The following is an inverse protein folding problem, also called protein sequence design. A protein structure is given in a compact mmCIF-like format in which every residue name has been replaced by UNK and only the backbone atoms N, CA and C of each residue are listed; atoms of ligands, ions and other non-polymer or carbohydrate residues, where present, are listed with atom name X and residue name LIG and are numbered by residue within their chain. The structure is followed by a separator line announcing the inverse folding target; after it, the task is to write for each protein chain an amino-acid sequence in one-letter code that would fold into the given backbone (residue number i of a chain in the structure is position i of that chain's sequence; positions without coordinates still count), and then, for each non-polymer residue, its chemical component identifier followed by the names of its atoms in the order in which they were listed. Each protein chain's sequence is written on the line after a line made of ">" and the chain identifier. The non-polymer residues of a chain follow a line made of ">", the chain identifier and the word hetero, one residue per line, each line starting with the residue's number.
data_IF_226765024725
#
_entry.id   IF_226765024725
#
_cell.length_a   1.000
_cell.length_b   1.000
_cell.length_c   1.000
_cell.angle_alpha   90.00
_cell.angle_beta   90.00
_cell.angle_gamma   90.00
#
_symmetry.space_group_name_H-M   'P 1'
#
loop_
_entity.id
_entity.type
_entity.pdbx_description
1 polymer ?
#
# COMPACT_ATOMS: atom_id res chain seq x y z
N UNK A 1 -50.43 2.43 35.43
CA UNK A 1 -49.78 3.04 34.75
C UNK A 1 -48.13 3.34 34.90
N UNK A 2 -47.58 2.55 35.34
CA UNK A 2 -45.85 2.61 35.91
C UNK A 2 -45.21 1.38 34.56
N UNK A 3 -46.22 0.03 34.78
CA UNK A 3 -45.38 -0.46 33.62
C UNK A 3 -45.31 -0.54 32.07
N UNK A 4 -45.90 0.67 31.63
CA UNK A 4 -46.14 1.37 30.63
C UNK A 4 -44.58 1.95 29.76
N UNK A 5 -44.30 2.78 30.97
CA UNK A 5 -43.32 3.37 30.86
C UNK A 5 -42.05 2.66 30.86
N UNK A 6 -41.95 1.56 31.84
CA UNK A 6 -40.66 0.39 32.20
C UNK A 6 -40.83 -0.38 30.42
N UNK A 7 -41.58 -0.52 30.28
CA UNK A 7 -41.11 -1.40 28.75
C UNK A 7 -40.76 -0.37 27.43
N UNK A 8 -41.43 0.48 27.33
CA UNK A 8 -40.91 1.51 26.60
C UNK A 8 -39.18 1.75 26.46
N UNK A 9 -38.96 1.78 27.81
CA UNK A 9 -38.08 2.06 28.23
C UNK A 9 -36.51 1.42 27.40
N UNK A 10 -36.87 0.23 28.05
CA UNK A 10 -36.60 -0.99 28.15
C UNK A 10 -36.23 -1.41 26.47
N UNK A 11 -37.50 -0.99 26.00
CA UNK A 11 -37.75 -1.68 24.22
C UNK A 11 -36.39 -0.10 23.54
N UNK A 12 -36.53 0.97 24.41
CA UNK A 12 -35.86 2.43 23.15
C UNK A 12 -34.16 1.55 23.69
N UNK A 13 -33.87 1.41 24.92
CA UNK A 13 -32.73 1.09 25.59
C UNK A 13 -31.95 0.08 24.39
N UNK A 14 -32.96 -1.11 24.10
CA UNK A 14 -32.83 -2.31 23.27
C UNK A 14 -32.43 -2.02 22.18
N UNK A 15 -33.54 -0.71 21.50
CA UNK A 15 -33.02 0.19 19.92
C UNK A 15 -31.95 0.69 19.70
N UNK A 16 -31.61 1.20 20.92
CA UNK A 16 -30.05 2.07 20.97
C UNK A 16 -28.57 1.02 20.86
N UNK A 17 -29.01 0.12 21.36
CA UNK A 17 -27.75 -1.41 21.95
C UNK A 17 -27.87 -1.60 20.42
N UNK A 18 -28.93 -1.96 19.58
CA UNK A 18 -29.54 -3.31 18.39
C UNK A 18 -28.32 -1.87 17.17
N UNK A 19 -28.76 -0.81 17.50
CA UNK A 19 -28.16 -0.12 16.12
C UNK A 19 -26.64 0.70 16.52
N UNK A 20 -25.89 0.58 17.99
CA UNK A 20 -24.50 0.99 18.37
C UNK A 20 -23.90 -0.85 18.08
N UNK A 21 -24.74 -1.56 17.93
CA UNK A 21 -23.99 -2.59 17.80
C UNK A 21 -23.83 -2.81 15.93
N UNK A 22 -25.22 -2.49 15.04
CA UNK A 22 -24.83 -2.29 13.58
C UNK A 22 -23.67 -1.69 13.16
N UNK A 23 -23.86 -0.36 14.01
CA UNK A 23 -22.26 0.89 13.61
C UNK A 23 -21.17 0.25 14.30
N UNK A 24 -20.91 -0.45 15.31
CA UNK A 24 -19.83 -1.10 15.06
C UNK A 24 -19.57 -1.82 14.38
N UNK A 25 -20.35 -2.76 13.79
CA UNK A 25 -19.95 -3.36 12.75
C UNK A 25 -19.53 -3.34 11.36
N UNK A 26 -20.47 -2.17 10.96
CA UNK A 26 -20.28 -1.34 9.54
C UNK A 26 -18.09 -0.70 9.75
N UNK A 27 -18.38 0.34 11.16
CA UNK A 27 -17.18 0.72 11.38
C UNK A 27 -15.56 -0.16 10.94
N UNK A 28 -16.18 -1.83 11.81
CA UNK A 28 -14.78 -2.87 11.65
C UNK A 28 -14.93 -3.14 10.22
N UNK A 29 -16.27 -3.25 9.70
CA UNK A 29 -15.99 -3.49 8.10
C UNK A 29 -15.18 -2.58 7.29
N UNK A 30 -15.32 -1.53 7.64
CA UNK A 30 -14.67 -0.41 6.59
C UNK A 30 -13.37 -0.29 7.21
N UNK A 31 -12.67 -0.78 8.50
CA UNK A 31 -11.77 -1.08 8.77
C UNK A 31 -10.62 -2.04 8.13
N UNK A 32 -11.46 -3.22 8.07
CA UNK A 32 -10.62 -4.42 7.46
C UNK A 32 -10.97 -4.11 6.12
N UNK A 33 -11.69 -3.38 5.41
CA UNK A 33 -11.36 -3.15 3.97
C UNK A 33 -10.05 -2.67 3.94
N UNK A 34 -10.39 -1.04 4.73
CA UNK A 34 -9.10 -0.12 4.42
C UNK A 34 -7.79 -0.85 4.81
N UNK A 35 -7.60 -1.56 5.71
CA UNK A 35 -6.79 -2.48 6.23
C UNK A 35 -6.09 -3.69 5.20
N UNK A 36 -6.83 -4.55 4.33
CA UNK A 36 -6.67 -5.25 3.28
C UNK A 36 -6.44 -4.52 2.27
N UNK A 37 -6.95 -3.35 1.97
CA UNK A 37 -6.81 -2.68 0.35
C UNK A 37 -7.37 -2.86 -0.44
N UNK A 38 -9.01 -2.90 -0.24
CA UNK A 38 -9.88 -4.03 -0.87
C UNK A 38 -10.54 -2.34 -1.53
N UNK A 39 -10.58 -1.52 -2.31
CA UNK A 39 -10.56 -0.53 -2.87
C UNK A 39 -12.15 -0.61 -3.04
N UNK A 40 -12.22 -1.31 -4.08
CA UNK A 40 -13.80 -1.69 -4.57
C UNK A 40 -14.91 -1.63 -4.00
N UNK A 41 -14.53 -2.64 -2.67
CA UNK A 41 -15.28 -2.94 -1.61
C UNK A 41 -15.64 -1.95 -0.86
N UNK A 42 -14.84 -0.93 -0.73
CA UNK A 42 -15.07 0.37 0.12
C UNK A 42 -15.92 1.04 -0.43
N UNK A 43 -15.53 1.57 -1.57
CA UNK A 43 -16.59 2.25 -2.50
C UNK A 43 -17.96 1.43 -2.47
N UNK A 44 -18.18 0.13 -2.52
CA UNK A 44 -19.52 -0.74 -2.55
C UNK A 44 -20.13 -0.25 -1.10
N UNK A 45 -19.33 -0.41 0.24
CA UNK A 45 -19.38 -0.23 1.58
C UNK A 45 -20.11 1.28 1.89
N UNK A 46 -19.35 1.73 0.95
CA UNK A 46 -19.76 3.76 1.41
C UNK A 46 -20.68 4.14 0.72
N UNK A 47 -21.13 3.84 -0.51
CA UNK A 47 -22.35 3.83 -0.98
C UNK A 47 -23.32 3.27 -0.76
N UNK A 48 -23.13 2.16 0.21
CA UNK A 48 -24.34 1.51 0.85
C UNK A 48 -24.81 2.48 1.62
N UNK A 49 -23.99 2.91 2.41
CA UNK A 49 -23.85 3.60 3.80
C UNK A 49 -24.96 4.66 3.71
N UNK A 50 -24.09 5.38 2.33
CA UNK A 50 -25.01 6.72 2.06
C UNK A 50 -26.06 6.77 1.47
N UNK A 51 -26.62 5.92 0.82
CA UNK A 51 -28.01 5.22 0.47
C UNK A 51 -28.85 5.20 1.69
N UNK A 52 -28.41 4.41 2.66
CA UNK A 52 -29.28 4.24 3.80
C UNK A 52 -29.27 5.60 4.67
N UNK A 53 -28.10 6.01 5.13
CA UNK A 53 -28.31 6.68 6.34
C UNK A 53 -27.42 8.24 5.92
N UNK A 54 -27.09 8.14 4.55
CA UNK A 54 -26.65 9.98 4.15
C UNK A 54 -24.64 9.94 4.49
N UNK A 55 -24.69 11.18 3.49
CA UNK A 55 -23.20 10.98 3.51
C UNK A 55 -22.98 11.36 4.71
N UNK A 56 -23.35 12.21 5.33
CA UNK A 56 -22.57 12.38 6.65
C UNK A 56 -22.08 10.89 7.67
N UNK A 57 -23.16 10.46 7.60
CA UNK A 57 -23.20 8.90 8.50
C UNK A 57 -21.98 8.43 7.81
N UNK A 58 -21.77 8.00 6.43
CA UNK A 58 -20.64 7.15 5.45
C UNK A 58 -19.39 8.13 6.18
N UNK A 59 -19.44 9.34 6.19
CA UNK A 59 -18.41 9.94 6.75
C UNK A 59 -17.46 10.08 8.07
N UNK A 60 -18.89 9.80 8.75
CA UNK A 60 -19.02 9.45 10.03
C UNK A 60 -18.25 7.83 10.47
N UNK A 61 -18.12 7.44 9.66
CA UNK A 61 -17.74 6.02 9.66
C UNK A 61 -16.68 5.88 9.46
N UNK A 62 -15.86 6.29 8.02
CA UNK A 62 -14.78 6.63 7.66
C UNK A 62 -13.69 7.58 8.81
N UNK A 63 -14.17 8.14 9.20
CA UNK A 63 -13.11 8.85 10.72
C UNK A 63 -13.04 7.60 11.27
N UNK A 64 -14.14 7.33 12.02
CA UNK A 64 -14.11 6.25 13.07
C UNK A 64 -13.22 4.91 12.92
N UNK A 65 -13.22 4.51 11.65
CA UNK A 65 -12.43 3.70 11.37
C UNK A 65 -11.10 3.75 11.47
N UNK A 66 -10.36 5.12 11.16
CA UNK A 66 -9.10 5.21 11.20
C UNK A 66 -8.38 4.77 12.79
N UNK A 67 -9.55 4.56 13.87
CA UNK A 67 -8.92 4.03 15.12
C UNK A 67 -9.61 2.87 15.80
N UNK A 68 -10.01 2.05 14.80
CA UNK A 68 -10.54 0.90 14.92
C UNK A 68 -9.35 -0.10 14.25
N UNK A 69 -8.98 -1.40 15.16
CA UNK A 69 -8.21 -2.39 14.45
C UNK A 69 -8.76 -3.15 13.80
N UNK A 70 -8.07 -3.90 13.08
CA UNK A 70 -9.19 -4.60 11.86
C UNK A 70 -8.37 -5.67 11.75
N UNK A 71 -8.58 -7.02 11.19
CA UNK A 71 -7.85 -8.63 11.48
C UNK A 71 -6.95 -8.68 10.94
N UNK A 72 -5.90 -8.80 11.29
CA UNK A 72 -4.27 -9.25 10.39
C UNK A 72 -4.06 -10.38 9.95
N UNK A 73 -3.58 -10.87 8.97
CA UNK A 73 -3.32 -11.62 8.58
C UNK A 73 -2.48 -13.12 8.97
N UNK A 74 -3.31 -14.37 8.97
CA UNK A 74 -2.33 -15.11 9.99
C UNK A 74 -0.67 -15.12 10.37
N UNK A 75 -0.17 -14.43 8.92
CA UNK A 75 0.98 -14.88 8.57
C UNK A 75 1.94 -13.76 9.83
N UNK A 76 1.38 -12.66 10.26
CA UNK A 76 1.66 -11.57 10.94
C UNK A 76 2.08 -12.19 12.54
N UNK A 77 1.48 -13.01 13.08
CA UNK A 77 1.25 -13.57 14.10
C UNK A 77 0.62 -12.86 15.39
N UNK A 78 -0.18 -11.89 14.85
CA UNK A 78 -1.09 -11.11 15.92
C UNK A 78 -2.51 -11.20 15.00
N UNK A 79 -3.43 -11.23 15.76
CA UNK A 79 -4.86 -11.84 15.48
C UNK A 79 -5.67 -10.08 14.96
N UNK A 80 -4.78 -9.08 15.42
CA UNK A 80 -5.74 -7.76 15.13
C UNK A 80 -4.24 -6.48 15.02
N UNK A 81 -4.64 -5.80 14.42
CA UNK A 81 -3.31 -4.54 14.29
C UNK A 81 -3.99 -3.37 13.92
N UNK A 82 -4.16 -2.03 14.78
CA UNK A 82 -3.60 -0.61 14.10
C UNK A 82 -3.55 -0.30 12.82
N UNK A 83 -4.44 -0.02 12.19
CA UNK A 83 -4.63 0.97 10.49
C UNK A 83 -3.56 1.93 10.63
N UNK A 84 -2.61 1.61 9.32
CA UNK A 84 -1.19 2.54 9.17
C UNK A 84 -1.76 3.48 8.86
N UNK A 85 -1.13 4.96 9.06
CA UNK A 85 -1.73 6.26 8.98
C UNK A 85 -1.17 6.42 7.52
N UNK A 86 -0.07 6.02 6.82
CA UNK A 86 -0.44 6.09 5.16
C UNK A 86 -0.64 5.48 4.41
N UNK A 87 -1.32 4.11 4.86
CA UNK A 87 -2.36 3.47 4.15
C UNK A 87 -3.78 3.96 4.11
N UNK A 88 -3.95 4.55 5.70
CA UNK A 88 -5.58 4.92 5.72
C UNK A 88 -5.57 5.94 4.56
N UNK A 89 -4.61 7.48 4.81
CA UNK A 89 -4.60 7.78 3.94
C UNK A 89 -4.35 7.62 2.42
N UNK A 90 -3.93 7.23 1.88
CA UNK A 90 -3.40 6.74 0.28
C UNK A 90 -4.95 5.79 -0.08
N UNK A 91 -5.81 5.06 1.29
CA UNK A 91 -7.23 4.39 0.67
C UNK A 91 -7.96 5.50 0.26
N UNK A 92 -8.12 6.27 1.69
CA UNK A 92 -9.34 7.26 1.43
C UNK A 92 -9.37 8.37 0.53
N UNK A 93 -8.54 8.44 0.15
CA UNK A 93 -7.79 9.34 -1.24
C UNK A 93 -8.19 8.83 -2.23
N UNK A 94 -7.67 7.43 -2.65
CA UNK A 94 -8.51 6.24 -3.93
C UNK A 94 -9.85 6.65 -3.86
N UNK A 95 -10.43 6.15 -2.39
CA UNK A 95 -11.82 6.57 -2.59
C UNK A 95 -12.71 7.57 -3.22
N UNK A 96 -12.36 8.92 -2.44
CA UNK A 96 -12.20 10.31 -3.41
C UNK A 96 -11.79 10.51 -4.58
N UNK A 97 -10.98 9.56 -5.32
CA UNK A 97 -10.52 9.98 -6.88
C UNK A 97 -9.36 11.04 -6.55
N UNK A 98 -8.40 11.48 -5.19
CA UNK A 98 -7.32 11.95 -4.80
C UNK A 98 -6.26 11.44 -5.06
N UNK A 99 -6.07 10.39 -5.55
CA UNK A 99 -5.33 9.55 -5.78
C UNK A 99 -4.06 10.26 -6.38
N UNK A 100 -2.24 10.10 -6.02
CA UNK A 100 -1.30 10.51 -6.31
C UNK A 100 -1.01 12.56 -5.63
N UNK A 101 -2.12 12.86 -4.79
CA UNK A 101 -2.43 14.11 -4.03
C UNK A 101 -2.01 13.96 -2.82
N UNK A 102 -1.98 12.79 -2.27
CA UNK A 102 -1.27 12.55 -0.91
C UNK A 102 -0.22 13.32 -0.28
N UNK A 103 0.41 13.49 -0.61
CA UNK A 103 1.77 14.25 -0.03
C UNK A 103 1.72 15.37 0.23
N UNK A 104 0.31 16.58 0.19
CA UNK A 104 0.22 17.46 0.72
C UNK A 104 0.27 17.83 2.14
N UNK A 105 0.07 19.08 2.79
CA UNK A 105 0.55 18.96 4.28
C UNK A 105 -0.56 19.13 5.27
N UNK A 106 -1.50 18.29 4.67
CA UNK A 106 -2.62 18.56 5.40
C UNK A 106 -3.41 17.42 6.02
N UNK A 107 -3.72 17.12 6.98
CA UNK A 107 -4.02 15.81 8.22
C UNK A 107 -5.30 15.26 7.11
N UNK A 108 -5.50 13.66 6.98
CA UNK A 108 -6.58 13.37 6.49
C UNK A 108 -7.93 13.32 7.31
N UNK A 109 -7.81 13.68 8.61
CA UNK A 109 -9.50 13.78 9.53
C UNK A 109 -9.62 14.81 9.19
N UNK A 110 -8.79 16.31 9.24
CA UNK A 110 -9.43 17.95 9.11
C UNK A 110 -9.54 17.84 7.36
N UNK A 111 -9.10 16.66 6.67
CA UNK A 111 -9.48 17.25 5.30
C UNK A 111 -11.00 16.48 4.90
N UNK A 112 -11.45 15.08 5.79
CA UNK A 112 -12.42 14.13 6.11
C UNK A 112 -13.55 15.47 6.94
N UNK A 113 -13.51 15.65 7.95
CA UNK A 113 -13.93 16.70 8.39
C UNK A 113 -15.05 18.02 7.56
N UNK A 114 -13.80 18.69 6.83
CA UNK A 114 -14.40 20.18 6.15
C UNK A 114 -15.62 19.47 4.93
N UNK A 115 -15.86 17.88 4.85
CA UNK A 115 -16.67 17.33 3.33
C UNK A 115 -17.82 17.22 4.02
N UNK A 116 -18.26 16.98 5.29
CA UNK A 116 -19.60 16.76 6.40
C UNK A 116 -20.30 17.82 5.76
N UNK A 117 -20.74 18.88 4.90
CA UNK A 117 -21.75 19.85 4.56
C UNK A 117 -21.95 19.79 3.16
N UNK A 118 -21.00 18.56 2.50
CA UNK A 118 -21.03 18.06 1.69
C UNK A 118 -22.49 17.07 1.26
N UNK A 119 -22.95 17.04 0.04
CA UNK A 119 -24.34 16.01 -0.29
C UNK A 119 -24.53 15.20 -0.23
N UNK A 120 -23.26 14.49 -0.83
CA UNK A 120 -23.21 13.24 -1.88
C UNK A 120 -21.33 12.94 -1.77
N UNK A 121 -21.10 11.51 -1.55
CA UNK A 121 -19.36 11.29 -1.99
C UNK A 121 -19.14 11.48 -3.31
N UNK A 122 -19.87 11.73 -4.14
CA UNK A 122 -19.22 12.22 -5.39
C UNK A 122 -19.07 14.26 -5.06
N UNK A 123 -19.80 14.49 -4.82
CA UNK A 123 -20.05 16.06 -4.94
C UNK A 123 -18.39 16.68 -3.76
N UNK A 124 -18.09 15.59 -2.62
CA UNK A 124 -17.31 15.78 -1.60
C UNK A 124 -15.74 15.20 -2.52
N UNK A 125 -15.81 14.37 -2.99
CA UNK A 125 -14.63 13.67 -4.34
C UNK A 125 -14.37 15.30 -4.80
N UNK A 126 -15.36 15.49 -5.65
CA UNK A 126 -15.21 17.14 -6.61
C UNK A 126 -14.60 18.26 -5.92
N UNK A 127 -15.07 18.61 -4.75
CA UNK A 127 -14.63 19.66 -4.32
C UNK A 127 -12.92 19.48 -3.48
N UNK A 128 -13.13 18.17 -2.54
CA UNK A 128 -11.74 17.67 -2.36
C UNK A 128 -11.00 18.16 -3.59
N UNK A 129 -11.27 17.54 -4.56
CA UNK A 129 -10.09 16.94 -5.61
C UNK A 129 -9.60 18.55 -5.95
N UNK A 130 -10.66 19.51 -6.30
CA UNK A 130 -10.20 20.86 -6.32
C UNK A 130 -9.22 21.56 -5.64
N UNK A 131 -9.63 21.29 -4.05
CA UNK A 131 -8.75 22.03 -3.18
C UNK A 131 -7.29 21.41 -3.07
N UNK A 132 -7.41 19.93 -2.92
CA UNK A 132 -5.97 19.12 -3.43
C UNK A 132 -5.09 19.73 -4.44
N UNK A 133 -5.90 19.61 -5.47
CA UNK A 133 -4.90 20.06 -6.36
C UNK A 133 -3.93 21.48 -6.22
N UNK A 134 -5.34 22.19 -6.12
CA UNK A 134 -4.66 24.03 -5.59
C UNK A 134 -3.61 24.03 -4.75
N UNK A 135 -3.87 23.21 -3.76
CA UNK A 135 -2.86 22.81 -2.70
C UNK A 135 -1.53 22.48 -3.24
N UNK A 136 -0.73 21.45 -4.18
CA UNK A 136 -0.50 20.71 -4.75
C UNK A 136 0.47 21.43 -5.79
N UNK A 137 -0.32 22.08 -6.55
CA UNK A 137 0.60 23.60 -7.09
C UNK A 137 1.26 24.15 -6.64
N UNK A 138 0.80 25.01 -5.41
CA UNK A 138 1.71 25.62 -4.64
C UNK A 138 2.52 24.88 -3.42
N UNK A 139 2.77 23.96 -3.33
CA UNK A 139 3.55 23.18 -3.03
C UNK A 139 4.49 23.16 -3.94
N UNK A 140 4.41 22.61 -5.29
CA UNK A 140 4.98 22.28 -6.52
C UNK A 140 5.97 22.77 -6.82
N UNK A 141 5.25 24.43 -7.10
CA UNK A 141 5.76 25.76 -6.76
C UNK A 141 7.14 26.13 -5.82
N UNK A 142 6.90 25.88 -4.59
CA UNK A 142 8.24 25.98 -3.72
C UNK A 142 9.37 24.61 -3.74
N UNK A 143 8.85 23.84 -4.78
CA UNK A 143 9.90 22.73 -4.71
C UNK A 143 9.98 21.22 -4.19
N UNK A 144 8.88 21.24 -3.72
CA UNK A 144 8.64 19.78 -2.62
C UNK A 144 7.67 18.90 -3.91
N UNK A 145 7.92 18.31 -4.44
CA UNK A 145 7.26 17.33 -5.60
C UNK A 145 7.77 16.06 -5.00
N UNK A 146 7.68 15.58 -3.65
CA UNK A 146 8.15 14.33 -3.45
C UNK A 146 7.14 13.26 -3.08
N UNK A 147 7.04 12.51 -3.86
CA UNK A 147 5.74 11.41 -3.65
C UNK A 147 4.49 11.82 -4.74
N UNK A 148 4.53 12.83 -5.34
CA UNK A 148 3.68 13.22 -6.19
C UNK A 148 3.46 11.99 -7.32
N UNK A 149 2.03 11.70 -7.63
CA UNK A 149 2.30 10.54 -8.82
C UNK A 149 0.68 10.65 -9.13
N UNK A 150 0.51 11.45 -10.55
CA UNK A 150 -0.70 12.09 -10.95
C UNK A 150 -0.84 10.56 -12.00
N UNK A 151 0.00 9.94 -12.09
CA UNK A 151 -0.07 8.73 -13.46
C UNK A 151 -1.51 8.35 -13.59
N UNK A 152 -2.18 7.93 -12.65
CA UNK A 152 -3.16 6.93 -12.24
C UNK A 152 -4.58 7.79 -12.83
N UNK A 153 -4.24 9.37 -12.39
CA UNK A 153 -5.33 10.14 -11.87
C UNK A 153 -6.00 10.88 -13.33
N UNK A 154 -6.94 10.32 -13.82
CA UNK A 154 -7.46 10.94 -14.82
C UNK A 154 -8.48 12.77 -14.41
N UNK A 155 -8.52 13.05 -13.37
CA UNK A 155 -9.39 14.10 -12.36
C UNK A 155 -8.26 15.51 -12.25
N UNK A 156 -6.90 15.24 -12.39
CA UNK A 156 -6.35 16.40 -12.54
C UNK A 156 -6.02 17.15 -13.61
N UNK A 157 -5.57 17.91 -13.54
CA UNK A 157 -5.72 19.43 -14.67
C UNK A 157 -4.07 18.76 -15.29
N UNK A 158 -3.99 18.45 -16.67
CA UNK A 158 -2.91 18.41 -17.15
C UNK A 158 -1.81 19.72 -17.49
N UNK A 159 -2.17 20.77 -16.75
CA UNK A 159 -1.46 21.95 -16.31
C UNK A 159 -0.49 21.81 -15.31
N UNK A 160 -0.94 20.90 -14.33
CA UNK A 160 -0.49 20.37 -12.99
C UNK A 160 0.30 19.02 -13.17
N UNK A 161 -0.02 18.45 -13.85
CA UNK A 161 0.65 17.16 -14.20
C UNK A 161 2.33 18.19 -15.19
N UNK A 162 2.44 18.68 -15.89
CA UNK A 162 3.26 19.69 -16.99
C UNK A 162 3.92 20.40 -15.42
N UNK A 163 3.59 21.14 -14.73
CA UNK A 163 3.92 21.48 -13.75
C UNK A 163 4.77 20.65 -12.56
N UNK A 164 4.30 19.50 -12.34
CA UNK A 164 5.09 18.46 -11.37
C UNK A 164 6.53 18.27 -12.32
N UNK A 165 6.04 17.43 -13.62
CA UNK A 165 7.29 17.00 -14.56
C UNK A 165 8.28 18.15 -14.55
N UNK A 166 7.80 19.55 -15.38
CA UNK A 166 8.81 20.21 -15.10
C UNK A 166 9.70 20.62 -13.86
N UNK A 167 8.91 21.32 -13.09
CA UNK A 167 9.71 21.03 -11.48
C UNK A 167 10.60 19.81 -11.26
N UNK A 168 9.73 18.76 -11.70
CA UNK A 168 11.44 17.43 -11.19
C UNK A 168 12.39 17.97 -11.81
N UNK A 169 12.46 18.47 -13.38
CA UNK A 169 13.32 17.67 -14.45
C UNK A 169 14.19 19.22 -14.25
N UNK A 170 13.58 20.40 -13.57
CA UNK A 170 14.32 21.46 -13.06
C UNK A 170 15.36 21.37 -12.06
N UNK A 171 14.47 20.27 -11.20
CA UNK A 171 15.11 19.96 -9.62
C UNK A 171 16.33 18.77 -10.02
N UNK A 172 16.42 18.08 -10.62
CA UNK A 172 16.93 16.83 -11.27
C UNK A 172 18.43 17.60 -11.85
N UNK A 173 18.31 18.62 -12.88
CA UNK A 173 19.00 18.90 -13.58
C UNK A 173 20.01 20.04 -12.60
N UNK A 174 19.42 20.72 -11.76
CA UNK A 174 19.76 22.14 -10.67
C UNK A 174 20.83 20.89 -9.48
N UNK A 175 21.00 19.27 -9.12
CA UNK A 175 21.70 18.58 -8.46
C UNK A 175 23.46 18.95 -8.66
N UNK A 176 24.05 19.34 -7.63
CA UNK A 176 25.40 19.53 -7.74
C UNK A 176 25.34 17.90 -6.60
N UNK A 177 26.42 17.00 -7.13
CA UNK A 177 27.16 15.92 -5.61
C UNK A 177 28.67 16.38 -5.33
N UNK A 178 28.50 16.35 -4.00
CA UNK A 178 29.59 16.78 -3.74
C UNK A 178 30.56 15.36 -3.55
N UNK A 179 31.75 15.29 -3.54
CA UNK A 179 32.83 13.97 -3.48
C UNK A 179 33.90 14.67 -2.97
N UNK A 180 34.31 13.99 -1.27
CA UNK A 180 35.46 13.85 -0.97
C UNK A 180 35.90 12.54 -1.03
N UNK A 181 37.10 12.91 -1.93
CA UNK A 181 37.79 11.38 -2.55
C UNK A 181 37.09 10.47 -2.96
N UNK A 182 37.41 8.93 -2.18
CA UNK A 182 36.24 8.20 -2.45
C UNK A 182 34.83 8.00 -2.62
N UNK A 183 34.42 8.73 -1.62
CA UNK A 183 33.10 8.92 -1.31
C UNK A 183 32.69 10.24 -1.83
N UNK A 184 31.01 9.66 -1.92
CA UNK A 184 30.16 11.30 -2.44
C UNK A 184 28.92 10.80 -1.37
N UNK A 185 28.42 12.61 -1.08
CA UNK A 185 26.99 12.66 -0.33
C UNK A 185 26.09 12.65 -1.75
N UNK A 186 25.29 11.70 -1.24
CA UNK A 186 23.78 11.72 -2.08
C UNK A 186 22.35 12.32 -1.30
N UNK A 187 22.84 12.89 -0.35
CA UNK A 187 21.64 13.36 0.34
C UNK A 187 20.61 14.05 -0.51
N UNK A 188 20.89 14.91 -1.57
CA UNK A 188 20.27 15.78 -2.43
C UNK A 188 19.30 15.01 -3.48
N UNK A 189 20.28 13.50 -3.67
CA UNK A 189 19.06 12.57 -4.48
C UNK A 189 18.27 12.15 -4.13
N UNK A 190 18.22 11.70 -2.48
CA UNK A 190 17.18 11.26 -1.52
C UNK A 190 16.00 12.51 -1.94
N UNK A 191 16.03 13.67 -1.46
CA UNK A 191 15.14 15.13 -1.74
C UNK A 191 15.01 15.40 -2.98
N UNK A 192 15.04 14.93 -4.18
CA UNK A 192 14.62 15.00 -5.07
C UNK A 192 13.60 13.53 -6.21
N UNK A 193 12.89 13.46 -6.32
CA UNK A 193 11.98 12.10 -6.92
C UNK A 193 12.47 11.23 -7.59
N UNK A 194 13.29 11.88 -8.87
CA UNK A 194 14.01 10.66 -9.54
C UNK A 194 15.47 10.45 -8.95
N UNK A 195 15.83 11.12 -7.89
CA UNK A 195 16.84 10.60 -7.48
C UNK A 195 16.35 9.23 -6.12
N UNK A 196 15.13 9.72 -5.76
CA UNK A 196 14.93 8.62 -4.89
C UNK A 196 14.44 7.74 -5.02
N UNK A 197 13.38 7.56 -6.22
CA UNK A 197 13.03 6.46 -7.12
C UNK A 197 14.23 5.23 -7.80
N UNK A 198 15.24 6.27 -7.94
CA UNK A 198 16.68 5.54 -8.50
C UNK A 198 16.96 4.69 -7.10
N UNK A 199 17.45 5.52 -5.72
CA UNK A 199 18.01 4.97 -5.10
C UNK A 199 17.38 3.38 -4.12
N UNK A 200 16.31 4.00 -4.64
CA UNK A 200 15.18 2.71 -3.67
C UNK A 200 14.98 1.63 -4.30
N UNK A 201 15.24 1.37 -5.41
CA UNK A 201 15.43 0.45 -6.72
C UNK A 201 16.75 0.18 -6.59
N UNK A 202 18.02 0.41 -6.40
CA UNK A 202 19.21 0.32 -6.23
C UNK A 202 19.29 -0.41 -4.78
N UNK A 203 18.54 -0.04 -4.23
CA UNK A 203 18.61 -0.48 -2.26
C UNK A 203 20.03 0.39 -2.01
N UNK A 204 20.02 1.82 -2.40
CA UNK A 204 21.09 2.27 -1.49
C UNK A 204 20.88 2.67 -0.09
N UNK A 205 21.33 2.43 1.09
CA UNK A 205 21.29 2.76 2.03
C UNK A 205 22.19 4.10 2.34
N UNK A 206 21.34 5.03 3.58
CA UNK A 206 22.04 6.23 3.98
C UNK A 206 22.42 7.31 2.98
N UNK A 207 23.22 8.05 3.38
CA UNK A 207 23.75 9.11 2.71
C UNK A 207 25.00 9.50 1.80
N UNK A 208 25.68 8.49 2.42
CA UNK A 208 27.32 8.47 1.90
C UNK A 208 27.55 7.04 1.39
N UNK A 209 27.81 6.94 -0.21
CA UNK A 209 27.82 5.94 -1.21
C UNK A 209 29.60 6.33 -1.81
N UNK A 210 30.10 5.03 -1.41
CA UNK A 210 31.32 4.90 -2.94
C UNK A 210 31.58 5.24 -4.77
N UNK A 211 32.65 5.88 -4.69
CA UNK A 211 32.70 6.45 -6.32
C UNK A 211 32.08 4.87 -7.27
N UNK A 212 32.01 3.84 -7.30
CA UNK A 212 31.57 2.66 -8.16
C UNK A 212 30.02 2.89 -7.87
N UNK A 213 29.26 3.05 -7.06
CA UNK A 213 28.22 2.85 -6.25
C UNK A 213 27.29 4.35 -6.97
N UNK A 214 28.02 5.16 -6.98
CA UNK A 214 27.82 6.79 -7.49
C UNK A 214 27.56 6.09 -8.91
N UNK A 215 28.46 5.73 -10.08
CA UNK A 215 28.39 5.51 -11.45
C UNK A 215 27.29 4.82 -11.54
N UNK A 216 27.16 3.72 -10.26
CA UNK A 216 25.74 2.76 -10.54
C UNK A 216 24.53 3.46 -10.75
N UNK A 217 24.36 4.47 -9.89
CA UNK A 217 23.11 5.35 -9.38
C UNK A 217 23.00 6.19 -10.18
N UNK A 218 23.98 7.37 -10.91
CA UNK A 218 23.83 8.01 -12.54
C UNK A 218 23.09 7.16 -13.32
N UNK A 219 23.78 6.06 -13.47
CA UNK A 219 23.79 5.11 -15.03
C UNK A 219 21.74 4.93 -15.06
N UNK A 220 21.11 4.92 -13.74
CA UNK A 220 19.82 4.45 -13.69
C UNK A 220 19.25 5.73 -13.66
N UNK A 221 20.01 6.64 -13.35
CA UNK A 221 18.90 8.47 -13.49
C UNK A 221 19.32 8.47 -15.29
N UNK A 222 17.72 8.50 -15.90
CA UNK A 222 17.97 9.35 -16.95
C UNK A 222 17.69 10.69 -17.49
N UNK A 223 18.24 11.37 -16.79
CA UNK A 223 18.26 13.13 -17.15
C UNK A 223 19.59 13.31 -16.36
N UNK A 224 20.06 14.09 -17.37
CA UNK A 224 22.22 14.47 -16.82
C UNK A 224 21.99 15.39 -15.26
N UNK A 225 22.94 14.94 -14.74
CA UNK A 225 23.09 15.65 -13.28
C UNK A 225 24.51 15.71 -13.32
N UNK A 226 24.84 16.86 -12.86
CA UNK A 226 26.25 17.37 -13.11
C UNK A 226 26.93 17.13 -11.61
N UNK A 227 27.87 16.11 -11.93
CA UNK A 227 28.38 15.42 -11.30
C UNK A 227 30.05 16.90 -11.06
N UNK A 228 30.46 17.76 -10.32
CA UNK A 228 31.57 18.35 -10.13
C UNK A 228 32.23 18.14 -8.95
N UNK A 229 33.51 17.82 -8.88
CA UNK A 229 34.75 18.21 -8.13
C UNK A 229 34.90 19.30 -7.35
N UNK A 230 34.19 20.29 -7.32
CA UNK A 230 34.31 21.79 -6.69
C UNK A 230 33.46 21.36 -5.63
N UNK A 231 33.85 21.80 -4.45
CA UNK A 231 33.20 21.90 -3.13
C UNK A 231 32.76 23.27 -2.79
N UNK A 232 32.83 24.11 -3.42
CA UNK A 232 32.36 25.49 -3.84
C UNK A 232 30.93 25.51 -4.19
N UNK A 233 30.36 24.44 -4.44
CA UNK A 233 29.03 24.43 -5.04
C UNK A 233 27.79 25.41 -3.72
N UNK A 234 27.15 26.32 -3.96
CA UNK A 234 26.64 27.01 -2.61
C UNK A 234 25.66 26.02 -2.47
N UNK A 235 25.33 25.91 -1.13
CA UNK A 235 24.28 25.35 -0.52
C UNK A 235 23.24 25.95 -0.57
N UNK A 236 22.40 25.34 -1.39
CA UNK A 236 20.98 25.34 -0.92
C UNK A 236 20.44 24.51 -0.51
N UNK A 237 21.43 23.97 0.54
CA UNK A 237 20.93 22.70 1.32
C UNK A 237 19.94 23.20 2.87
N UNK A 238 19.78 24.62 3.76
CA UNK A 238 19.04 24.65 3.83
C UNK A 238 17.50 24.78 3.92
N UNK A 239 17.12 24.24 2.86
CA UNK A 239 15.57 24.01 2.36
C UNK A 239 15.05 22.89 1.96
N UNK A 240 16.44 22.03 1.39
CA UNK A 240 15.91 20.46 1.16
C UNK A 240 15.86 19.53 2.49
N UNK A 241 15.88 20.14 3.52
CA UNK A 241 15.81 19.25 4.51
C UNK A 241 14.04 19.50 5.17
N UNK A 242 13.65 19.83 4.76
CA UNK A 242 12.05 20.90 4.69
C UNK A 242 11.10 19.95 3.88
N UNK A 243 11.61 19.39 3.28
CA UNK A 243 10.62 18.35 2.13
C UNK A 243 11.04 17.04 2.56
N UNK A 244 9.66 16.02 2.54
CA UNK A 244 8.40 16.33 1.90
C UNK A 244 7.97 17.54 3.47
N UNK A 245 6.96 18.39 3.36
CA UNK A 245 5.92 19.19 3.96
C UNK A 245 4.90 18.48 4.81
N UNK A 246 5.07 17.03 4.06
CA UNK A 246 3.83 16.58 4.66
C UNK A 246 4.73 15.74 5.93
N UNK A 247 4.44 15.42 7.02
CA UNK A 247 5.14 14.97 8.51
C UNK A 247 5.18 13.51 8.24
N UNK A 248 4.39 12.77 7.79
CA UNK A 248 4.46 11.43 7.87
C UNK A 248 5.31 10.97 6.64
N UNK A 249 5.03 11.24 5.40
CA UNK A 249 5.66 10.81 4.29
C UNK A 249 6.94 11.77 4.80
N UNK A 250 7.72 12.22 5.13
CA UNK A 250 9.00 12.92 5.98
C UNK A 250 9.39 11.61 6.80
N UNK A 251 8.48 11.17 7.99
CA UNK A 251 9.15 9.89 8.79
C UNK A 251 9.05 8.54 7.14
N UNK A 252 8.39 8.65 6.40
CA UNK A 252 8.29 7.85 5.50
C UNK A 252 9.94 7.60 4.65
N UNK A 253 10.37 8.92 4.17
CA UNK A 253 11.45 9.40 3.19
C UNK A 253 12.56 8.41 4.06
N UNK A 254 12.76 9.13 5.64
CA UNK A 254 13.54 8.85 6.66
C UNK A 254 13.88 7.43 6.69
N UNK A 255 12.59 6.66 6.72
CA UNK A 255 12.24 5.35 7.03
C UNK A 255 13.01 3.97 5.61
N UNK A 256 12.89 5.30 4.42
CA UNK A 256 13.22 4.74 3.06
C UNK A 256 14.85 4.78 3.18
N UNK A 257 15.35 5.82 3.29
CA UNK A 257 16.93 6.09 3.43
C UNK A 257 17.59 5.11 4.80
N UNK A 258 17.31 5.03 5.53
CA UNK A 258 17.81 4.09 6.34
C UNK A 258 17.29 2.29 6.22
N UNK A 259 16.26 2.23 5.45
CA UNK A 259 16.27 0.80 4.83
C UNK A 259 15.15 0.00 6.08
N UNK A 260 14.75 1.14 7.06
CA UNK A 260 13.96 0.11 8.48
C UNK A 260 12.60 -0.39 7.97
N UNK A 261 12.88 -1.70 7.89
CA UNK A 261 11.48 -2.92 7.48
C UNK A 261 10.36 -2.31 8.63
N UNK A 262 10.80 -2.32 10.08
CA UNK A 262 9.88 -2.28 10.73
C UNK A 262 8.85 -0.99 10.27
N UNK A 263 10.30 0.25 10.45
CA UNK A 263 9.36 1.67 10.29
C UNK A 263 8.38 1.93 8.67
N UNK A 264 9.00 1.17 7.71
CA UNK A 264 8.06 1.18 6.68
C UNK A 264 7.08 0.29 6.81
N UNK A 265 6.65 -1.11 7.11
CA UNK A 265 5.77 -1.70 7.60
C UNK A 265 4.69 -0.90 8.59
N UNK A 266 5.34 -0.10 9.50
CA UNK A 266 4.18 0.33 10.47
C UNK A 266 3.50 1.96 9.36
N UNK A 267 4.21 2.10 8.50
CA UNK A 267 3.33 3.42 7.51
C UNK A 267 2.67 3.18 6.73
N UNK A 268 3.28 1.75 5.70
CA UNK A 268 2.26 0.84 5.17
C UNK A 268 2.12 1.86 4.05
N UNK A 269 3.14 2.88 3.32
CA UNK A 269 2.81 3.28 2.15
C UNK A 269 2.90 2.41 0.95
N UNK A 270 2.75 2.78 0.11
CA UNK A 270 2.50 2.09 -1.60
C UNK A 270 4.16 2.70 -1.88
N UNK A 271 4.63 3.78 -1.58
CA UNK A 271 5.51 4.39 -1.92
C UNK A 271 6.57 3.85 -1.54
N UNK A 272 6.96 2.88 -0.12
CA UNK A 272 8.22 2.00 0.39
C UNK A 272 8.39 0.83 -0.51
N UNK A 273 7.42 0.52 -1.58
CA UNK A 273 7.27 -0.69 -1.96
C UNK A 273 9.09 -1.13 -3.47
N UNK A 274 9.45 -0.04 -3.76
CA UNK A 274 11.11 -0.47 -4.02
C UNK A 274 11.81 -0.74 -3.12
N UNK A 275 11.96 -0.41 -2.14
CA UNK A 275 12.92 -0.11 -1.17
C UNK A 275 12.33 -1.86 -0.63
N UNK A 276 11.44 -1.98 -0.59
CA UNK A 276 11.05 -3.07 0.40
C UNK A 276 11.30 -4.15 -0.98
N UNK A 277 11.10 -4.07 -2.35
CA UNK A 277 11.16 -5.47 -3.37
C UNK A 277 12.81 -5.24 -2.76
N UNK A 278 13.87 -4.81 -3.12
CA UNK A 278 15.42 -4.69 -2.60
C UNK A 278 15.92 -5.68 -1.82
N UNK A 279 14.87 -5.01 -0.64
CA UNK A 279 15.46 -5.49 0.82
C UNK A 279 14.90 -7.28 0.85
N UNK A 280 13.81 -7.30 0.34
CA UNK A 280 13.32 -9.28 0.20
C UNK A 280 14.52 -9.54 -0.94
N UNK A 281 14.96 -8.88 -1.92
CA UNK A 281 15.65 -9.71 -2.55
C UNK A 281 17.27 -9.86 -2.23
N UNK A 282 17.95 -8.50 -1.62
CA UNK A 282 18.71 -9.14 -0.53
C UNK A 282 18.84 -10.12 0.04
N UNK A 283 17.79 -10.50 1.47
CA UNK A 283 17.72 -10.90 2.28
C UNK A 283 17.47 -12.40 1.70
N UNK A 284 16.65 -12.64 0.12
CA UNK A 284 16.54 -14.01 -0.13
C UNK A 284 18.11 -14.24 -0.92
N UNK A 285 18.89 -13.37 -1.03
CA UNK A 285 20.46 -13.87 -1.61
C UNK A 285 20.91 -14.21 -0.74
N UNK A 286 21.01 -13.25 0.89
CA UNK A 286 21.90 -13.73 1.46
C UNK A 286 21.69 -14.75 2.28
N UNK A 287 20.37 -15.26 2.35
CA UNK A 287 19.95 -16.50 3.00
C UNK A 287 20.73 -17.68 2.21
N UNK A 288 20.40 -17.65 0.63
CA UNK A 288 20.99 -18.64 0.17
C UNK A 288 22.35 -18.97 0.20
N UNK A 289 23.53 -18.33 0.98
CA UNK A 289 24.66 -17.98 1.29
C UNK A 289 24.59 -18.67 2.48
N UNK A 290 24.15 -18.68 3.59
CA UNK A 290 24.37 -18.90 4.91
C UNK A 290 23.66 -19.51 5.35
N UNK A 291 22.38 -19.46 4.73
CA UNK A 291 20.96 -20.32 5.51
C UNK A 291 20.95 -20.31 6.79
N UNK A 292 21.34 -18.94 7.66
CA UNK A 292 20.83 -18.88 9.30
C UNK A 292 19.52 -18.18 9.58
N UNK A 293 19.20 -19.08 10.70
CA UNK A 293 18.06 -18.08 11.30
C UNK A 293 17.76 -16.88 11.33
N UNK A 294 18.73 -16.04 11.42
CA UNK A 294 18.77 -14.26 11.18
C UNK A 294 18.38 -13.98 9.90
N UNK A 295 19.09 -14.34 9.20
CA UNK A 295 18.79 -14.02 7.76
C UNK A 295 17.47 -14.20 7.48
N UNK A 296 16.51 -15.95 7.73
CA UNK A 296 15.18 -16.26 7.62
C UNK A 296 14.52 -15.09 8.32
N UNK A 297 14.59 -14.96 9.45
CA UNK A 297 13.74 -13.64 9.91
C UNK A 297 13.68 -12.58 9.01
N UNK A 298 14.72 -12.10 8.45
CA UNK A 298 14.83 -11.16 7.50
C UNK A 298 14.14 -11.49 6.69
N UNK A 299 13.77 -12.20 5.78
CA UNK A 299 13.01 -12.53 4.63
C UNK A 299 11.30 -12.01 5.22
N UNK A 300 10.78 -13.30 6.29
CA UNK A 300 9.77 -13.05 7.19
C UNK A 300 9.41 -11.90 7.31
N UNK A 301 10.64 -10.51 8.00
CA UNK A 301 9.75 -9.13 8.40
C UNK A 301 9.58 -8.97 6.66
N UNK A 302 10.73 -8.90 6.10
CA UNK A 302 10.48 -8.34 4.35
C UNK A 302 8.76 -8.75 3.59
N UNK A 303 8.57 -10.41 3.84
CA UNK A 303 7.29 -10.48 3.71
C UNK A 303 6.03 -9.60 4.20
N UNK A 304 6.18 -9.65 5.87
CA UNK A 304 5.35 -9.34 6.19
C UNK A 304 5.28 -7.57 6.15
N UNK A 305 6.16 -7.24 5.58
CA UNK A 305 6.21 -5.66 5.33
C UNK A 305 5.80 -5.24 3.80
N UNK A 306 5.53 -6.39 2.81
CA UNK A 306 4.88 -6.59 1.90
C UNK A 306 3.41 -6.66 1.92
N UNK A 307 3.29 -7.76 2.93
CA UNK A 307 1.41 -7.95 3.56
C UNK A 307 1.26 -6.52 3.81
N UNK A 308 1.41 -5.66 4.92
CA UNK A 308 1.20 -4.83 5.61
C UNK A 308 0.93 -3.01 4.20
N UNK A 309 1.91 -3.34 3.68
CA UNK A 309 1.72 -2.17 2.21
C UNK A 309 0.44 -2.74 1.74
N UNK A 310 0.66 -4.06 1.26
CA UNK A 310 -0.39 -4.49 0.48
C UNK A 310 -0.78 -3.79 -1.06
N UNK A 311 0.13 -3.04 -1.70
CA UNK A 311 -0.12 -2.73 -3.04
C UNK A 311 0.48 -3.58 -4.09
N UNK A 312 -0.73 -3.61 -5.28
CA UNK A 312 -0.98 -4.78 -5.71
C UNK A 312 0.76 -5.04 -6.69
N UNK A 313 1.43 -4.13 -6.70
CA UNK A 313 2.44 -4.70 -7.44
C UNK A 313 3.19 -5.53 -6.47
N UNK A 314 3.22 -5.79 -5.40
CA UNK A 314 3.71 -6.70 -4.01
C UNK A 314 3.59 -8.30 -4.65
N UNK A 315 2.35 -8.25 -5.31
CA UNK A 315 2.08 -9.74 -5.88
C UNK A 315 3.47 -10.32 -6.55
N UNK A 316 3.81 -9.47 -7.60
CA UNK A 316 4.90 -10.07 -8.62
C UNK A 316 6.18 -10.38 -7.93
N UNK A 317 6.72 -9.58 -6.79
CA UNK A 317 8.19 -9.96 -5.97
C UNK A 317 7.70 -11.02 -5.72
N UNK A 318 6.38 -11.16 -4.68
CA UNK A 318 5.97 -12.46 -3.76
C UNK A 318 5.76 -13.61 -4.34
N UNK A 319 5.52 -13.43 -5.81
CA UNK A 319 5.28 -14.49 -6.43
C UNK A 319 6.91 -15.21 -7.46
N UNK A 320 7.85 -13.82 -7.38
CA UNK A 320 9.05 -14.73 -7.67
C UNK A 320 9.61 -15.51 -6.25
N UNK A 321 9.59 -15.07 -5.22
CA UNK A 321 9.72 -15.81 -4.13
C UNK A 321 9.00 -17.16 -3.33
N UNK A 322 7.75 -16.70 -4.17
CA UNK A 322 7.62 -18.42 -4.19
C UNK A 322 7.97 -19.50 -5.18
N UNK A 323 9.03 -18.94 -6.21
CA UNK A 323 9.49 -20.00 -6.90
C UNK A 323 10.87 -20.38 -6.29
N UNK A 324 11.09 -20.05 -5.24
CA UNK A 324 12.41 -20.49 -4.94
C UNK A 324 12.48 -21.82 -4.17
N UNK A 325 13.56 -22.45 -4.53
CA UNK A 325 14.01 -23.45 -4.38
C UNK A 325 13.52 -24.39 -2.76
N UNK A 326 13.57 -23.30 -1.51
CA UNK A 326 13.75 -23.36 -0.26
C UNK A 326 11.97 -23.68 -0.06
N UNK A 327 11.56 -24.70 0.37
CA UNK A 327 10.10 -24.86 0.44
C UNK A 327 9.43 -23.77 1.81
N UNK A 328 10.48 -23.64 2.96
CA UNK A 328 10.27 -22.28 3.81
C UNK A 328 9.77 -21.30 3.12
N UNK A 329 10.74 -20.76 2.50
CA UNK A 329 10.75 -19.82 2.22
C UNK A 329 9.62 -19.69 0.82
N UNK A 330 9.42 -20.50 0.12
CA UNK A 330 8.11 -20.49 -0.64
C UNK A 330 6.73 -20.55 -0.16
N UNK A 331 6.55 -21.48 0.51
CA UNK A 331 5.31 -21.48 1.57
C UNK A 331 5.00 -20.07 1.97
N UNK A 332 5.94 -19.47 2.95
CA UNK A 332 5.89 -18.22 3.47
C UNK A 332 5.06 -17.23 1.95
N UNK A 333 6.08 -17.35 0.70
CA UNK A 333 5.39 -16.27 0.00
C UNK A 333 3.81 -16.90 -0.42
N UNK A 334 3.74 -18.14 -0.74
CA UNK A 334 2.55 -18.00 -1.23
C UNK A 334 1.51 -18.25 -0.14
N UNK A 335 2.10 -18.01 1.05
CA UNK A 335 0.67 -17.51 2.40
C UNK A 335 0.52 -16.14 2.16
N UNK A 336 1.49 -15.15 1.86
CA UNK A 336 1.74 -13.70 1.76
C UNK A 336 0.24 -13.76 0.25
N UNK A 337 0.70 -14.06 -0.39
CA UNK A 337 -0.06 -14.18 -1.78
C UNK A 337 -1.59 -14.19 -1.40
N UNK A 338 -2.02 -15.16 -0.48
CA UNK A 338 -3.31 -15.85 -0.38
C UNK A 338 -3.96 -14.26 0.61
N UNK A 339 -2.80 -13.12 0.91
CA UNK A 339 -3.70 -12.05 1.93
C UNK A 339 -3.63 -10.51 0.78
N UNK A 340 -3.90 -10.89 -0.20
CA UNK A 340 -3.94 -10.03 -1.55
C UNK A 340 -5.33 -10.36 -2.04
N UNK A 341 -6.30 -9.61 -2.46
CA UNK A 341 -7.36 -10.25 -2.56
C UNK A 341 -8.03 -9.98 -3.75
N UNK A 342 -7.24 -10.08 -4.98
CA UNK A 342 -7.24 -9.80 -6.36
C UNK A 342 -7.10 -10.94 -6.88
N UNK A 343 -7.47 -10.34 -8.36
CA UNK A 343 -7.49 -11.72 -9.27
C UNK A 343 -5.94 -11.66 -9.79
N UNK A 344 -4.78 -11.31 -9.89
CA UNK A 344 -3.40 -11.48 -10.15
C UNK A 344 -3.20 -12.70 -8.95
N UNK A 345 -3.66 -12.13 -7.86
CA UNK A 345 -3.11 -13.36 -7.14
C UNK A 345 -3.59 -14.28 -6.93
N UNK A 346 -5.06 -14.79 -7.71
CA UNK A 346 -5.80 -15.60 -7.67
C UNK A 346 -4.88 -16.74 -8.66
N UNK A 347 -4.39 -15.76 -9.38
CA UNK A 347 -4.04 -16.23 -11.25
C UNK A 347 -2.59 -16.72 -10.82
N UNK A 348 -1.46 -16.47 -10.06
CA UNK A 348 -0.61 -17.06 -9.74
C UNK A 348 -0.39 -17.93 -8.29
N UNK A 349 -1.63 -17.93 -7.84
CA UNK A 349 -1.76 -19.25 -6.99
C UNK A 349 -1.97 -20.09 -7.83
N UNK A 350 -2.96 -20.40 -8.70
CA UNK A 350 -3.56 -21.15 -9.60
C UNK A 350 -2.39 -21.83 -10.33
N UNK A 351 -1.89 -20.90 -11.09
CA UNK A 351 -0.85 -21.39 -11.71
C UNK A 351 0.40 -21.95 -11.07
N UNK A 352 0.57 -21.83 -9.63
CA UNK A 352 1.38 -22.33 -8.77
C UNK A 352 1.06 -23.61 -8.28
N UNK A 353 -0.35 -23.90 -7.92
CA UNK A 353 -0.86 -25.10 -7.87
C UNK A 353 -0.75 -26.16 -8.77
N UNK A 354 -1.34 -25.56 -10.18
CA UNK A 354 -0.96 -26.74 -11.73
C UNK A 354 -0.05 -27.24 -12.07
N UNK A 355 1.27 -25.92 -11.58
CA UNK A 355 2.31 -26.67 -11.88
C UNK A 355 3.52 -27.00 -10.85
N UNK A 356 3.05 -26.89 -9.77
CA UNK A 356 4.19 -27.95 -8.52
C UNK A 356 3.74 -29.40 -8.17
N UNK A 357 4.94 -29.69 -7.96
CA UNK A 357 4.82 -31.38 -8.34
C UNK A 357 5.23 -31.67 -6.21
N UNK A 358 5.54 -30.59 -5.59
CA UNK A 358 5.51 -30.81 -4.15
C UNK A 358 4.68 -30.67 -3.18
N UNK A 359 4.47 -31.44 -2.08
CA UNK A 359 3.16 -31.70 -1.60
C UNK A 359 2.78 -30.46 -0.72
N UNK A 360 4.11 -29.90 -0.12
CA UNK A 360 3.54 -29.12 0.93
C UNK A 360 3.36 -27.89 -0.20
N UNK A 361 3.70 -27.29 -0.42
CA UNK A 361 3.44 -26.77 -1.60
C UNK A 361 2.09 -26.57 -2.42
N UNK A 362 1.58 -27.89 -2.58
CA UNK A 362 0.32 -27.94 -3.57
C UNK A 362 -0.52 -27.64 -2.50
N UNK A 363 -1.01 -27.72 -1.35
CA UNK A 363 -1.56 -27.75 0.32
C UNK A 363 -1.18 -26.36 1.05
N UNK A 364 -0.42 -25.61 0.76
CA UNK A 364 -0.18 -24.18 1.32
C UNK A 364 -1.44 -23.49 -0.10
N UNK A 365 -0.21 -23.82 -1.09
CA UNK A 365 -1.77 -22.55 -2.07
C UNK A 365 -2.66 -22.96 -2.42
N UNK A 366 -3.26 -24.44 -1.95
CA UNK A 366 -4.31 -24.57 -2.35
C UNK A 366 -5.62 -23.15 -0.64
N UNK A 367 -4.54 -23.89 0.16
CA UNK A 367 -5.28 -23.41 1.38
C UNK A 367 -5.02 -21.75 1.55
N UNK A 368 -4.43 -20.91 0.60
CA UNK A 368 -4.25 -19.73 -0.27
C UNK A 368 -5.38 -19.07 -0.57
N UNK A 369 -5.13 -19.98 -1.84
CA UNK A 369 -6.73 -20.04 -2.56
C UNK A 369 -8.21 -20.17 -1.98
N UNK A 370 -8.47 -21.04 -0.97
CA UNK A 370 -9.23 -20.80 -0.12
C UNK A 370 -9.27 -19.53 0.87
N UNK A 371 -8.34 -18.98 0.88
CA UNK A 371 -8.29 -17.57 1.82
C UNK A 371 -8.63 -16.93 1.34
N UNK A 372 -8.21 -16.23 0.16
CA UNK A 372 -8.72 -15.51 -1.16
C UNK A 372 -10.12 -15.50 -1.81
N UNK A 373 -10.03 -16.52 -1.91
CA UNK A 373 -11.58 -16.88 -2.78
C UNK A 373 -12.73 -16.24 -1.20
N UNK A 374 -12.54 -16.42 -0.12
CA UNK A 374 -13.41 -15.68 0.65
C UNK A 374 -13.72 -14.51 0.59
N UNK A 375 -12.82 -13.53 -0.15
CA UNK A 375 -13.00 -11.94 -0.29
C UNK A 375 -12.81 -11.63 -1.90
N UNK A 376 -12.58 -12.78 -2.49
CA UNK A 376 -12.34 -12.17 -4.16
C UNK A 376 -12.95 -13.30 -4.85
N UNK A 377 -14.16 -13.10 -5.11
CA UNK A 377 -15.24 -14.06 -6.11
C UNK A 377 -14.65 -13.82 -7.46
N UNK A 378 -14.09 -13.32 -7.88
CA UNK A 378 -13.06 -13.09 -9.29
C UNK A 378 -12.11 -14.32 -9.19
N UNK A 379 -11.58 -14.70 -8.36
CA UNK A 379 -11.03 -16.35 -7.98
C UNK A 379 -11.97 -17.30 -8.82
N UNK A 380 -12.87 -17.29 -8.56
CA UNK A 380 -13.97 -18.23 -9.78
C UNK A 380 -13.88 -18.28 -11.35
N UNK A 381 -13.62 -17.31 -11.72
CA UNK A 381 -13.61 -16.95 -13.15
C UNK A 381 -11.99 -17.37 -13.53
N UNK A 382 -11.24 -17.04 -12.18
CA UNK A 382 -9.61 -17.48 -12.51
C UNK A 382 -9.51 -19.17 -12.73
N UNK A 383 -10.29 -19.38 -11.74
CA UNK A 383 -9.96 -21.41 -11.03
C UNK A 383 -10.57 -22.41 -12.77
N UNK A 384 -11.75 -21.66 -12.92
CA UNK A 384 -12.64 -21.86 -14.26
C UNK A 384 -11.45 -22.05 -15.68
N UNK A 385 -10.92 -20.83 -15.68
CA UNK A 385 -10.46 -20.31 -17.24
C UNK A 385 -8.85 -21.59 -16.95
N UNK A 386 -8.56 -22.00 -15.69
CA UNK A 386 -7.60 -22.48 -15.91
C UNK A 386 -7.88 -24.05 -15.95
N UNK A 387 -8.84 -24.17 -15.48
CA UNK A 387 -9.32 -25.64 -15.60
C UNK A 387 -9.80 -26.28 -17.37
N UNK A 388 -10.01 -25.18 -17.96
CA UNK A 388 -9.74 -25.57 -19.23
C UNK A 388 -8.48 -25.69 -19.77
N UNK A 389 -7.35 -25.50 -19.20
CA UNK A 389 -6.08 -25.58 -19.90
C UNK A 389 -5.45 -27.04 -19.06
N UNK A 390 -4.15 -26.74 -19.45
CA UNK A 390 -2.94 -27.76 -18.45
C UNK A 390 -2.74 -27.36 -17.47
N UNK A 391 -3.12 -28.77 -16.65
CA UNK A 391 -3.07 -28.26 -15.03
C UNK A 391 -2.70 -29.86 -14.75
N UNK A 392 -1.57 -29.72 -13.88
CA UNK A 392 -0.80 -31.41 -13.17
C UNK A 392 -1.48 -31.50 -11.51
N UNK A 393 -1.96 -30.55 -11.31
CA UNK A 393 -3.52 -31.15 -10.22
C UNK A 393 -4.45 -30.59 -10.69
N UNK A 394 -5.03 -30.76 -11.67
CA UNK A 394 -6.29 -30.48 -12.00
C UNK A 394 -8.06 -31.04 -10.74
N UNK A 395 -7.38 -32.23 -10.57
CA UNK A 395 -8.39 -33.45 -9.70
C UNK A 395 -8.65 -32.12 -8.04
N UNK A 396 -7.26 -31.72 -8.07
CA UNK A 396 -7.13 -30.88 -6.59
C UNK A 396 -8.10 -29.29 -6.89
N UNK A 397 -7.74 -28.99 -7.89
CA UNK A 397 -8.56 -27.74 -8.39
C UNK A 397 -9.84 -27.68 -9.01
N UNK A 398 -9.93 -28.73 -9.34
CA UNK A 398 -11.62 -29.13 -9.33
C UNK A 398 -12.51 -29.24 -8.04
N UNK A 399 -11.97 -30.05 -6.72
CA UNK A 399 -12.35 -30.37 -5.83
C UNK A 399 -12.76 -28.85 -4.87
N UNK A 400 -11.11 -28.17 -5.01
CA UNK A 400 -11.38 -26.55 -4.48
C UNK A 400 -12.32 -26.20 -4.93
N UNK A 401 -12.73 -25.78 -6.00
CA UNK A 401 -13.42 -25.07 -6.81
C UNK A 401 -15.19 -25.63 -6.41
N UNK A 402 -15.44 -26.54 -6.02
CA UNK A 402 -16.48 -27.40 -5.78
C UNK A 402 -16.42 -26.78 -4.66
N UNK A 403 -16.00 -26.77 -3.77
CA UNK A 403 -15.59 -26.77 -2.17
C UNK A 403 -16.03 -24.95 -1.95
N UNK A 404 -15.59 -24.03 -2.68
CA UNK A 404 -15.69 -22.56 -2.68
C UNK A 404 -16.54 -22.29 -3.11
N UNK A 405 -17.60 -22.92 -4.31
CA UNK A 405 -18.71 -22.50 -4.91
C UNK A 405 -19.98 -23.05 -3.50
N UNK A 406 -19.87 -24.07 -3.04
CA UNK A 406 -20.73 -24.48 -2.14
C UNK A 406 -20.93 -23.51 -0.58
N UNK A 407 -19.67 -22.53 -0.12
CA UNK A 407 -19.14 -21.73 0.57
C UNK A 407 -18.97 -20.20 0.38
N UNK A 408 -19.53 -19.89 -0.55
CA UNK A 408 -20.04 -18.67 -1.63
C UNK A 408 -20.71 -18.06 0.04
N UNK A 409 -20.51 -16.69 0.17
CA UNK A 409 -21.33 -15.51 1.06
C UNK A 409 -22.22 -15.36 -0.03
N UNK A 410 -23.30 -15.07 0.83
CA UNK A 410 -24.28 -14.20 0.62
C UNK A 410 -24.55 -13.04 -0.15
N UNK A 411 -23.31 -11.89 0.25
CA UNK A 411 -22.97 -10.88 -0.25
C UNK A 411 -23.03 -10.32 -1.73
N UNK A 412 -22.18 -11.58 -2.19
CA UNK A 412 -21.95 -10.94 -3.56
C UNK A 412 -22.74 -12.22 -4.45
N UNK A 413 -24.19 -12.40 -4.08
CA UNK A 413 -25.48 -13.06 -5.07
C UNK A 413 -26.37 -12.04 -5.94
#
# INVERSE_FOLDING_TARGET
>A
MTKENQRDRILKAVKERVKESDERERIRIISNIIGDHRDRDLVDIIAQIEQDDGWSTALEYLLKARNQKYSSPMTIGKNETNLEELKYREVVFGLLSCTGLEPVPVDTTTLLEELDSERSMIDASRVLVRKLENLAVDQIKRGDTLFFDFSENISISQETVNLLQHSRSRTIQGISIEQDGDTANINNLWHCEYGRLALAKLGIKDTLIDSGTLDRVLSVIQEPINATNDTTASSNDEDTHSRPSNMEYRKLLTQIIHQDINGLSLLASRHSLPTLNTLLDEASSQYKNSTTTVDFKKILQCINAHIAVRALDSVIVLEKTSHMKNPRIATLAILAIGNFYHESAAAILVDKLCSSKNREIKETTAQSIETLYKRCPEADYVISSRLDGECTNRGKLVKLQRHLRKGRNLYYQ
#
